data_IF_794886962514
#
_entry.id   IF_794886962514
#
_cell.length_a   1.000
_cell.length_b   1.000
_cell.length_c   1.000
_cell.angle_alpha   90.00
_cell.angle_beta   90.00
_cell.angle_gamma   90.00
#
_symmetry.space_group_name_H-M   'P 1'
#
loop_
_entity.id
_entity.type
_entity.pdbx_description
1 polymer ?
#
# COMPACT_ATOMS: atom_id res chain seq x y z
N UNK A 1 -43.85 18.25 47.88
CA UNK A 1 -43.41 18.49 49.50
C UNK A 1 -41.65 17.83 49.01
N UNK A 2 -40.79 19.09 49.66
CA UNK A 2 -39.30 18.66 49.28
C UNK A 2 -38.52 17.95 49.98
N UNK A 3 -38.00 17.22 48.97
CA UNK A 3 -36.85 15.56 49.61
C UNK A 3 -35.96 16.56 50.54
N UNK A 4 -35.89 15.67 52.18
CA UNK A 4 -34.47 15.83 52.73
C UNK A 4 -33.56 15.55 51.97
N UNK A 5 -32.60 16.65 51.99
CA UNK A 5 -31.20 16.28 51.15
C UNK A 5 -30.68 15.41 51.46
N UNK A 6 -30.54 14.78 52.97
CA UNK A 6 -29.99 13.37 53.39
C UNK A 6 -30.51 12.16 52.90
N UNK A 7 -32.13 12.28 52.86
CA UNK A 7 -32.63 10.67 52.05
C UNK A 7 -32.49 10.76 50.82
N UNK A 8 -32.68 12.25 49.79
CA UNK A 8 -31.56 11.38 48.32
C UNK A 8 -31.03 10.96 48.34
N UNK A 9 -29.94 11.84 49.15
CA UNK A 9 -28.29 11.41 49.59
C UNK A 9 -28.17 9.57 49.42
N UNK A 10 -28.92 8.81 50.61
CA UNK A 10 -29.10 7.58 51.14
C UNK A 10 -29.71 7.03 49.59
N UNK A 11 -30.76 7.65 48.73
CA UNK A 11 -31.24 6.97 47.95
C UNK A 11 -30.16 6.95 46.38
N UNK A 12 -29.68 8.10 46.46
CA UNK A 12 -28.28 7.94 45.31
C UNK A 12 -27.51 7.25 45.61
N UNK A 13 -27.12 6.98 46.90
CA UNK A 13 -26.06 5.79 47.25
C UNK A 13 -26.68 4.43 47.01
N UNK A 14 -27.82 4.21 47.36
CA UNK A 14 -28.04 2.50 46.72
C UNK A 14 -28.14 2.35 45.19
N UNK A 15 -28.13 3.64 44.52
CA UNK A 15 -28.32 3.31 43.13
C UNK A 15 -27.03 3.12 42.47
N UNK A 16 -26.29 3.39 43.11
CA UNK A 16 -24.64 3.66 42.79
C UNK A 16 -24.13 1.80 43.44
N UNK A 17 -24.11 1.96 44.70
CA UNK A 17 -24.25 0.49 45.31
C UNK A 17 -25.21 -0.65 44.36
N UNK A 18 -26.09 -0.77 43.55
CA UNK A 18 -26.69 -1.28 42.20
C UNK A 18 -27.75 -2.46 43.23
N UNK A 19 -28.40 -1.42 44.29
CA UNK A 19 -29.98 -2.39 45.21
C UNK A 19 -31.38 -1.39 43.96
N UNK A 20 -30.96 -0.99 43.08
CA UNK A 20 -32.06 -0.60 42.17
C UNK A 20 -31.54 -0.75 41.17
N UNK A 21 -32.12 -1.62 39.89
CA UNK A 21 -31.87 -1.54 38.67
C UNK A 21 -31.56 0.15 37.83
N UNK A 22 -32.06 1.20 38.17
CA UNK A 22 -32.47 2.23 37.49
C UNK A 22 -32.12 3.13 38.69
N UNK A 23 -31.91 4.49 38.10
CA UNK A 23 -32.35 5.76 39.48
C UNK A 23 -34.05 5.97 38.60
N UNK A 24 -34.96 5.41 37.85
CA UNK A 24 -35.99 5.38 37.71
C UNK A 24 -36.88 4.54 38.19
N UNK A 25 -36.54 3.33 38.48
CA UNK A 25 -37.49 1.98 39.21
C UNK A 25 -37.17 2.66 41.13
N UNK A 26 -36.06 3.45 41.02
CA UNK A 26 -35.79 3.60 42.65
C UNK A 26 -36.80 4.83 42.58
N UNK A 27 -37.11 5.61 41.91
CA UNK A 27 -37.81 6.73 41.47
C UNK A 27 -39.49 6.73 42.30
N UNK A 28 -39.97 5.42 41.33
CA UNK A 28 -40.75 4.55 41.50
C UNK A 28 -41.34 3.80 42.89
N UNK A 29 -40.50 3.74 43.42
CA UNK A 29 -40.33 2.38 44.42
C UNK A 29 -40.58 3.72 45.73
N UNK A 30 -39.68 4.83 45.56
CA UNK A 30 -40.07 6.04 46.56
C UNK A 30 -40.89 6.84 47.01
N UNK A 31 -41.74 6.72 45.21
CA UNK A 31 -42.73 7.12 44.95
C UNK A 31 -41.94 9.16 44.76
N UNK A 32 -41.14 9.02 44.03
CA UNK A 32 -40.15 10.46 44.01
C UNK A 32 -40.52 10.61 42.06
N UNK A 33 -39.92 11.73 42.03
CA UNK A 33 -39.74 12.77 40.48
C UNK A 33 -38.56 11.85 39.88
N UNK A 34 -38.36 11.21 38.81
CA UNK A 34 -37.13 10.75 38.39
C UNK A 34 -35.73 11.47 37.90
N UNK A 35 -36.01 12.63 37.62
CA UNK A 35 -34.87 13.51 37.61
C UNK A 35 -34.45 14.01 39.00
N UNK A 36 -35.26 14.20 39.80
CA UNK A 36 -34.71 14.94 41.21
C UNK A 36 -33.72 13.64 41.87
N UNK A 37 -34.23 12.17 41.42
CA UNK A 37 -33.10 11.37 41.64
C UNK A 37 -31.73 11.20 41.10
N UNK A 38 -32.01 11.32 39.71
CA UNK A 38 -30.90 11.22 38.78
C UNK A 38 -30.09 12.51 38.81
N UNK A 39 -30.67 13.76 39.33
CA UNK A 39 -29.70 15.04 39.70
C UNK A 39 -28.56 14.54 40.53
N UNK A 40 -29.44 13.97 42.15
CA UNK A 40 -28.59 13.60 43.29
C UNK A 40 -27.74 12.16 42.61
N UNK A 41 -27.70 11.63 42.41
CA UNK A 41 -26.93 10.23 41.54
C UNK A 41 -25.96 11.03 41.28
N UNK A 42 -26.35 12.11 39.97
CA UNK A 42 -25.14 13.14 39.65
C UNK A 42 -24.30 13.80 39.99
N UNK A 43 -24.32 14.48 41.36
CA UNK A 43 -23.49 15.13 42.15
C UNK A 43 -22.92 14.19 43.50
N UNK A 44 -23.61 12.63 43.73
CA UNK A 44 -23.01 12.06 44.43
C UNK A 44 -21.71 11.16 43.86
N UNK A 45 -21.32 11.05 42.59
CA UNK A 45 -20.88 10.57 41.82
C UNK A 45 -19.72 11.30 41.48
N UNK A 46 -19.84 12.76 41.40
CA UNK A 46 -18.94 13.87 40.98
C UNK A 46 -18.14 13.34 43.09
N UNK A 47 -18.25 13.57 43.99
CA UNK A 47 -18.17 13.06 44.90
C UNK A 47 -17.19 12.23 45.48
N UNK A 48 -17.09 10.79 45.07
CA UNK A 48 -17.16 10.00 45.22
C UNK A 48 -15.86 9.39 43.57
N UNK A 49 -15.11 10.38 43.53
CA UNK A 49 -14.02 10.30 42.81
C UNK A 49 -12.98 9.21 44.02
N UNK A 50 -12.59 8.20 43.89
CA UNK A 50 -11.41 7.70 44.84
C UNK A 50 -11.81 5.95 45.07
N UNK A 51 -13.15 5.40 45.24
CA UNK A 51 -13.65 4.25 45.60
C UNK A 51 -13.51 3.20 44.64
N UNK A 52 -12.60 2.49 44.42
CA UNK A 52 -12.59 0.86 43.90
C UNK A 52 -13.52 -0.21 43.79
N UNK A 53 -14.98 -0.19 43.28
CA UNK A 53 -15.97 -1.35 43.45
C UNK A 53 -15.01 -2.53 43.31
N UNK A 54 -14.55 -3.06 44.12
CA UNK A 54 -14.34 -4.48 44.11
C UNK A 54 -15.21 -5.31 44.14
N UNK A 55 -15.43 -6.21 43.02
CA UNK A 55 -16.85 -7.31 42.73
C UNK A 55 -16.50 -8.51 42.96
N UNK A 56 -17.16 -8.84 44.14
CA UNK A 56 -16.92 -10.39 44.52
C UNK A 56 -17.82 -11.20 43.41
N UNK A 57 -17.34 -12.21 43.35
CA UNK A 57 -17.24 -13.11 42.09
C UNK A 57 -18.25 -14.41 42.73
N UNK A 58 -19.24 -14.34 42.23
CA UNK A 58 -20.61 -15.96 42.86
C UNK A 58 -21.68 -15.84 41.88
N UNK A 59 -21.61 -16.69 40.96
CA UNK A 59 -23.37 -17.56 40.19
C UNK A 59 -23.49 -16.87 39.55
N UNK A 60 -24.13 -18.41 38.35
CA UNK A 60 -25.53 -18.55 37.83
C UNK A 60 -25.50 -17.85 36.43
N UNK A 61 -25.09 -17.76 35.10
CA UNK A 61 -25.85 -18.01 34.15
C UNK A 61 -27.12 -17.76 33.82
N UNK A 62 -27.25 -16.35 32.87
CA UNK A 62 -28.26 -15.91 32.11
C UNK A 62 -28.86 -14.67 32.86
N UNK A 63 -28.22 -13.65 33.06
CA UNK A 63 -29.29 -12.77 33.36
C UNK A 63 -28.29 -11.07 32.88
N UNK A 64 -28.40 -10.60 31.58
CA UNK A 64 -27.67 -9.37 30.92
C UNK A 64 -27.80 -7.99 32.43
N UNK A 65 -26.59 -8.20 32.58
CA UNK A 65 -26.44 -6.85 33.15
C UNK A 65 -26.27 -5.61 32.27
N UNK A 66 -27.55 -5.04 33.82
CA UNK A 66 -27.87 -4.03 33.08
C UNK A 66 -27.51 -2.28 34.42
N UNK A 67 -26.22 -2.42 33.70
CA UNK A 67 -25.57 -0.79 34.46
C UNK A 67 -26.51 0.21 34.66
N UNK A 68 -26.47 0.90 35.45
CA UNK A 68 -27.15 2.22 35.58
C UNK A 68 -26.56 3.19 34.74
N UNK A 69 -27.14 4.03 33.78
CA UNK A 69 -26.69 5.22 32.71
C UNK A 69 -25.82 5.97 33.28
N UNK A 70 -25.44 6.18 34.68
CA UNK A 70 -24.40 6.84 35.09
C UNK A 70 -23.39 6.15 35.16
N UNK A 71 -23.14 5.05 35.94
CA UNK A 71 -22.07 4.05 35.68
C UNK A 71 -21.66 3.84 34.13
N UNK A 72 -22.24 3.89 32.98
CA UNK A 72 -22.03 3.38 32.00
C UNK A 72 -21.27 4.64 31.16
N UNK A 73 -21.76 6.00 31.68
CA UNK A 73 -21.48 7.32 31.17
C UNK A 73 -19.98 7.86 32.11
N UNK A 74 -20.06 7.13 33.10
CA UNK A 74 -18.53 7.18 34.23
C UNK A 74 -17.37 6.30 33.15
N UNK A 75 -17.80 5.51 32.69
CA UNK A 75 -17.25 3.85 32.13
C UNK A 75 -16.85 4.49 31.12
N UNK A 76 -17.78 4.95 29.87
CA UNK A 76 -17.20 5.71 28.70
C UNK A 76 -16.76 6.73 28.58
N UNK A 77 -16.56 7.81 29.49
CA UNK A 77 -15.74 8.70 30.12
C UNK A 77 -14.66 8.93 29.88
N UNK A 78 -14.09 7.85 31.16
CA UNK A 78 -13.09 7.69 31.92
C UNK A 78 -12.41 6.59 30.43
N UNK A 79 -12.75 6.06 29.94
CA UNK A 79 -12.53 5.33 28.21
C UNK A 79 -11.90 6.33 27.72
N UNK A 80 -12.93 7.22 26.91
CA UNK A 80 -12.52 8.13 26.18
C UNK A 80 -11.53 8.88 26.75
N UNK A 81 -11.53 10.12 27.64
CA UNK A 81 -9.89 10.31 28.76
C UNK A 81 -9.02 9.33 28.13
N UNK A 82 -8.52 8.13 28.54
CA UNK A 82 -7.59 7.02 28.73
C UNK A 82 -7.02 7.23 27.16
N UNK A 83 -8.34 6.77 26.30
CA UNK A 83 -7.86 6.69 24.85
C UNK A 83 -7.10 8.20 24.26
N UNK A 84 -7.46 9.23 24.50
CA UNK A 84 -7.07 10.40 24.03
C UNK A 84 -5.16 10.72 25.02
N UNK A 85 -5.08 10.33 26.16
CA UNK A 85 -3.89 10.24 26.50
C UNK A 85 -3.04 9.05 25.99
N UNK A 86 -3.42 7.87 25.80
CA UNK A 86 -2.52 6.82 25.10
C UNK A 86 -2.35 6.64 23.67
N UNK A 87 -3.24 7.45 22.86
CA UNK A 87 -3.53 7.21 21.49
C UNK A 87 -3.53 8.24 20.63
N UNK A 88 -2.67 8.53 19.62
CA UNK A 88 -3.12 9.77 18.86
C UNK A 88 -4.02 9.53 17.83
N UNK A 89 -5.37 9.45 18.25
CA UNK A 89 -6.59 9.40 17.35
C UNK A 89 -6.94 10.56 16.08
N UNK A 90 -5.82 11.25 15.56
CA UNK A 90 -5.73 11.87 14.09
C UNK A 90 -4.69 10.69 13.68
N UNK A 91 -3.94 9.51 13.76
CA UNK A 91 -3.22 8.88 13.18
C UNK A 91 -4.63 7.60 12.78
N UNK A 92 -4.56 7.45 11.84
CA UNK A 92 -5.68 6.49 11.46
C UNK A 92 -4.67 5.41 10.48
N UNK A 93 -3.53 4.97 11.04
CA UNK A 93 -2.31 4.01 10.83
C UNK A 93 -3.32 2.25 10.64
N UNK A 94 -2.66 1.57 10.11
CA UNK A 94 -3.35 0.45 10.42
C UNK A 94 -3.17 -0.18 11.81
N UNK A 95 -1.67 0.23 12.16
CA UNK A 95 -0.89 -0.70 13.42
C UNK A 95 -1.80 0.08 14.62
N UNK A 96 -2.52 1.66 14.44
CA UNK A 96 -2.74 2.39 15.44
C UNK A 96 -4.01 1.78 15.90
N UNK A 97 -5.10 1.76 14.92
CA UNK A 97 -6.05 0.64 14.98
C UNK A 97 -6.15 -0.19 16.01
N UNK A 98 -5.43 -1.01 15.04
CA UNK A 98 -5.21 -2.58 16.00
C UNK A 98 -4.54 -2.23 17.43
N UNK A 99 -4.01 -1.83 17.57
CA UNK A 99 -3.45 -1.33 19.31
C UNK A 99 -4.36 -1.06 19.89
N UNK A 100 -5.10 0.19 19.99
CA UNK A 100 -5.81 0.59 20.76
C UNK A 100 -7.42 -0.11 20.84
N UNK A 101 -7.67 -1.16 19.75
CA UNK A 101 -8.48 -1.64 19.90
C UNK A 101 -8.26 -3.46 20.83
N UNK A 102 -6.78 -3.72 20.37
CA UNK A 102 -6.16 -4.76 21.57
C UNK A 102 -6.12 -4.14 23.15
N UNK A 103 -5.76 -2.89 23.39
CA UNK A 103 -5.52 -2.42 24.49
C UNK A 103 -6.96 -2.17 25.14
N UNK A 104 -7.87 -2.08 24.51
CA UNK A 104 -9.10 -1.91 24.78
C UNK A 104 -9.56 -2.86 25.67
N UNK A 105 -9.62 -4.17 24.31
CA UNK A 105 -9.82 -5.16 24.84
C UNK A 105 -9.10 -5.75 26.46
N UNK A 106 -8.21 -5.64 26.17
CA UNK A 106 -6.95 -6.01 27.76
C UNK A 106 -7.87 -5.18 28.93
N UNK A 107 -8.37 -4.09 28.72
CA UNK A 107 -9.42 -3.06 29.89
C UNK A 107 -11.17 -3.66 29.99
N UNK A 108 -11.17 -5.10 29.43
CA UNK A 108 -12.27 -5.76 29.37
C UNK A 108 -13.49 -5.23 28.37
N UNK A 109 -13.15 -4.48 27.45
CA UNK A 109 -14.00 -3.93 26.43
C UNK A 109 -14.55 -4.83 25.08
N UNK A 110 -15.58 -5.11 25.23
CA UNK A 110 -15.82 -6.44 23.68
C UNK A 110 -15.52 -5.51 21.90
N UNK A 111 -14.86 -6.55 21.53
CA UNK A 111 -14.28 -6.10 20.63
C UNK A 111 -15.52 -5.16 19.68
N UNK A 112 -16.72 -5.75 19.48
CA UNK A 112 -17.78 -5.10 18.71
C UNK A 112 -17.96 -3.80 19.31
N UNK A 113 -18.05 -3.66 20.56
CA UNK A 113 -18.25 -2.23 21.11
C UNK A 113 -16.83 -1.10 20.91
N UNK A 114 -15.70 -1.86 21.42
CA UNK A 114 -14.44 -1.05 20.73
C UNK A 114 -14.29 -1.07 18.88
N UNK A 115 -14.75 -1.45 18.42
CA UNK A 115 -15.40 -1.13 17.08
C UNK A 115 -16.45 -0.09 16.71
N UNK A 116 -17.72 -0.11 16.85
CA UNK A 116 -18.58 0.52 17.23
C UNK A 116 -17.61 2.55 17.99
N UNK A 117 -17.24 2.35 18.84
CA UNK A 117 -16.74 3.58 19.36
C UNK A 117 -15.83 4.23 18.27
N UNK A 118 -14.69 3.47 17.85
CA UNK A 118 -13.54 3.63 16.52
C UNK A 118 -14.78 4.33 15.04
N UNK A 119 -16.07 3.60 14.99
CA UNK A 119 -16.50 3.91 13.84
C UNK A 119 -15.81 2.70 13.15
N UNK A 120 -15.44 1.63 13.04
CA UNK A 120 -14.84 0.68 12.27
C UNK A 120 -15.56 -0.54 11.74
N UNK A 121 -15.80 -1.05 10.99
CA UNK A 121 -16.66 -2.92 11.48
C UNK A 121 -15.38 -3.34 11.46
N UNK A 122 -16.25 -4.52 12.15
CA UNK A 122 -15.49 -5.80 13.00
C UNK A 122 -14.79 -6.40 11.97
N UNK A 123 -15.42 -6.56 10.68
CA UNK A 123 -14.13 -7.11 9.40
C UNK A 123 -12.88 -6.70 9.36
N UNK A 124 -12.93 -4.97 8.74
CA UNK A 124 -11.82 -4.09 8.72
C UNK A 124 -10.84 -4.66 9.60
N UNK A 125 -11.47 -4.48 11.44
CA UNK A 125 -10.09 -5.56 12.56
C UNK A 125 -9.36 -6.22 12.18
N UNK A 126 -10.47 -7.39 11.63
CA UNK A 126 -9.70 -8.56 11.64
C UNK A 126 -8.73 -8.85 10.40
N UNK A 127 -9.27 -8.28 9.31
CA UNK A 127 -8.19 -8.10 8.01
C UNK A 127 -6.88 -7.37 8.43
N UNK A 128 -7.30 -6.03 9.01
CA UNK A 128 -6.07 -5.10 9.71
C UNK A 128 -4.91 -6.40 10.28
N UNK A 129 -5.57 -6.71 11.59
CA UNK A 129 -5.09 -7.72 12.32
C UNK A 129 -4.37 -8.89 11.64
N UNK A 130 -4.88 -9.61 10.98
CA UNK A 130 -3.95 -10.32 9.78
C UNK A 130 -2.88 -9.93 9.13
N UNK A 131 -3.21 -8.64 8.57
CA UNK A 131 -2.06 -8.35 7.59
C UNK A 131 -1.29 -7.71 8.51
N UNK A 132 -0.97 -7.66 9.81
CA UNK A 132 -0.26 -7.57 10.64
C UNK A 132 0.59 -8.83 11.22
N UNK A 133 -0.42 -9.71 11.61
CA UNK A 133 0.06 -10.90 11.77
C UNK A 133 1.29 -11.84 10.95
N UNK A 134 0.71 -11.30 9.28
CA UNK A 134 1.22 -11.73 8.10
C UNK A 134 2.39 -10.98 7.86
N UNK A 135 2.93 -9.82 8.56
CA UNK A 135 3.76 -8.66 8.84
C UNK A 135 4.63 -8.95 9.67
N UNK A 136 4.31 -9.79 10.66
CA UNK A 136 5.14 -10.00 11.90
C UNK A 136 5.24 -11.51 12.00
N UNK A 137 5.00 -12.80 11.31
CA UNK A 137 5.53 -13.64 10.62
C UNK A 137 6.29 -13.11 9.84
N UNK A 138 8.09 -13.32 9.86
CA UNK A 138 8.96 -13.59 9.44
C UNK A 138 8.40 -14.86 8.43
N UNK A 139 7.88 -14.55 7.15
CA UNK A 139 7.69 -15.39 6.12
C UNK A 139 9.37 -16.18 6.41
N UNK A 140 9.67 -17.51 5.91
CA UNK A 140 11.26 -17.64 5.89
C UNK A 140 11.66 -18.00 4.67
N UNK A 141 10.20 -17.56 3.71
CA UNK A 141 11.20 -17.05 2.32
C UNK A 141 11.45 -16.37 2.54
N UNK A 142 10.99 -14.96 3.46
CA UNK A 142 11.74 -13.33 3.21
C UNK A 142 12.95 -13.32 3.28
N UNK A 143 13.11 -14.21 4.52
CA UNK A 143 14.44 -14.53 4.87
C UNK A 143 15.79 -15.09 3.78
N UNK A 144 15.31 -16.04 2.63
CA UNK A 144 15.56 -16.46 1.94
C UNK A 144 15.80 -15.42 0.35
N UNK A 145 14.93 -14.91 0.52
CA UNK A 145 14.93 -13.83 -0.44
C UNK A 145 15.83 -12.78 -0.56
N UNK A 146 16.20 -12.29 0.81
CA UNK A 146 17.01 -11.23 1.55
C UNK A 146 18.23 -11.72 1.12
N UNK A 147 18.70 -12.94 1.67
CA UNK A 147 20.21 -13.47 1.68
C UNK A 147 20.24 -13.53 -0.02
N UNK A 148 19.15 -14.57 -0.98
CA UNK A 148 19.21 -14.27 -2.55
C UNK A 148 20.20 -12.69 -3.04
N UNK A 149 18.79 -12.26 -2.79
CA UNK A 149 19.16 -11.17 -3.38
C UNK A 149 20.05 -10.13 -2.93
N UNK A 150 20.88 -10.12 -1.72
CA UNK A 150 22.26 -9.32 -1.68
C UNK A 150 23.47 -10.20 -2.04
N UNK A 151 23.05 -11.54 -2.29
CA UNK A 151 24.41 -12.51 -2.97
C UNK A 151 24.37 -12.48 -4.58
N UNK A 152 23.38 -11.87 -4.68
CA UNK A 152 22.80 -11.29 -6.66
C UNK A 152 23.19 -9.62 -6.73
N UNK A 153 23.54 -8.95 -5.67
CA UNK A 153 23.04 -7.34 -5.87
C UNK A 153 21.71 -6.99 -6.18
N UNK A 154 20.75 -7.27 -5.88
CA UNK A 154 19.36 -7.48 -5.81
C UNK A 154 18.90 -7.08 -7.53
N UNK A 155 19.68 -8.93 -8.61
CA UNK A 155 19.42 -8.99 -10.13
C UNK A 155 18.28 -9.25 -10.20
N UNK A 156 17.65 -9.73 -9.23
CA UNK A 156 16.81 -10.94 -9.77
C UNK A 156 15.36 -9.97 -9.46
N UNK A 157 14.81 -10.30 -10.63
CA UNK A 157 12.98 -10.01 -10.62
C UNK A 157 12.23 -11.31 -9.92
N UNK A 158 11.15 -11.10 -9.81
CA UNK A 158 9.86 -11.55 -8.94
C UNK A 158 9.95 -13.46 -9.51
N UNK A 159 10.06 -13.14 -10.53
CA UNK A 159 9.79 -14.32 -11.95
C UNK A 159 10.84 -15.10 -11.55
N UNK A 160 12.21 -14.88 -11.70
CA UNK A 160 12.74 -15.06 -11.60
C UNK A 160 13.75 -15.96 -10.27
N UNK A 161 13.00 -14.80 -9.28
CA UNK A 161 13.41 -15.39 -7.99
C UNK A 161 12.56 -16.47 -7.52
N UNK A 162 11.26 -16.72 -7.96
CA UNK A 162 9.94 -17.91 -7.67
C UNK A 162 10.63 -19.11 -8.28
N UNK A 163 11.84 -18.81 -9.78
CA UNK A 163 12.42 -19.84 -10.53
C UNK A 163 13.56 -20.41 -9.84
N UNK A 164 14.24 -19.78 -9.04
CA UNK A 164 15.41 -20.35 -8.65
C UNK A 164 15.15 -20.49 -6.92
N UNK A 165 13.72 -20.04 -6.18
CA UNK A 165 13.54 -20.80 -5.20
C UNK A 165 13.07 -22.14 -5.21
N UNK A 166 12.25 -21.97 -6.30
CA UNK A 166 11.31 -23.36 -6.34
C UNK A 166 12.55 -24.40 -6.65
N UNK A 167 13.83 -24.25 -7.91
CA UNK A 167 14.47 -25.30 -7.86
C UNK A 167 15.31 -25.39 -5.81
N UNK A 168 15.88 -24.45 -5.60
CA UNK A 168 16.33 -24.50 -3.89
C UNK A 168 16.18 -25.52 -3.28
N UNK A 169 14.35 -25.26 -2.93
CA UNK A 169 13.41 -25.99 -1.90
C UNK A 169 12.71 -27.11 -2.32
N UNK A 170 13.32 -27.63 -4.45
CA UNK A 170 12.29 -28.93 -4.16
C UNK A 170 10.91 -28.91 -4.69
N UNK A 171 10.22 -27.50 -4.03
CA UNK A 171 8.88 -27.41 -4.66
C UNK A 171 8.57 -26.21 -5.32
N UNK A 172 7.45 -26.21 -6.47
CA UNK A 172 6.86 -25.27 -6.90
C UNK A 172 6.77 -23.88 -6.34
N UNK A 173 7.10 -23.11 -6.77
CA UNK A 173 6.66 -21.48 -5.34
C UNK A 173 6.06 -20.50 -6.51
N UNK A 174 5.07 -20.07 -6.34
CA UNK A 174 4.16 -19.16 -6.74
C UNK A 174 4.82 -17.55 -6.87
N UNK A 175 5.29 -17.24 -8.76
CA UNK A 175 5.76 -15.93 -8.47
C UNK A 175 4.75 -15.19 -7.96
N UNK A 176 3.31 -14.89 -7.62
CA UNK A 176 2.68 -13.82 -7.26
C UNK A 176 2.87 -13.65 -5.66
N UNK A 177 3.25 -15.19 -4.82
CA UNK A 177 3.93 -14.62 -3.46
C UNK A 177 4.64 -14.00 -4.10
N UNK A 178 6.14 -14.65 -4.38
CA UNK A 178 7.52 -14.00 -3.93
C UNK A 178 7.43 -12.60 -4.51
N UNK A 179 6.34 -11.97 -5.29
CA UNK A 179 6.35 -10.71 -5.80
C UNK A 179 5.70 -9.68 -4.79
N UNK A 180 4.68 -10.30 -3.50
CA UNK A 180 4.16 -9.88 -2.29
C UNK A 180 5.12 -9.72 -1.71
N UNK A 181 5.89 -10.52 -1.69
CA UNK A 181 6.91 -11.24 0.04
C UNK A 181 8.04 -10.15 -0.77
N UNK A 182 8.09 -9.89 -2.00
CA UNK A 182 10.00 -8.96 -2.10
C UNK A 182 9.50 -7.61 -2.21
N UNK A 183 8.31 -7.38 -2.42
CA UNK A 183 7.48 -5.91 -2.12
C UNK A 183 7.66 -5.07 -1.24
N UNK A 184 7.29 -6.05 0.05
CA UNK A 184 7.29 -5.43 1.42
C UNK A 184 8.39 -4.74 2.06
N UNK A 185 9.39 -5.48 1.86
CA UNK A 185 10.97 -5.18 2.51
C UNK A 185 11.70 -4.60 1.45
N UNK A 186 10.96 -4.35 0.35
CA UNK A 186 12.17 -3.35 -0.79
C UNK A 186 12.49 -4.33 -0.98
N UNK A 187 12.86 -5.61 -1.58
CA UNK A 187 13.88 -6.67 -2.33
C UNK A 187 13.63 -6.44 -3.54
N UNK A 188 12.64 -5.64 -4.48
CA UNK A 188 12.61 -5.56 -5.48
C UNK A 188 13.98 -5.41 -6.06
N UNK A 189 13.89 -5.98 -7.68
CA UNK A 189 15.40 -6.18 -8.47
C UNK A 189 15.59 -4.88 -8.97
N UNK A 190 16.84 -4.36 -8.44
CA UNK A 190 17.76 -3.01 -8.95
C UNK A 190 17.66 -3.18 -10.54
N UNK A 191 16.67 -2.49 -11.39
CA UNK A 191 16.97 -2.07 -12.48
C UNK A 191 18.46 -1.27 -12.73
N UNK A 192 19.50 -1.81 -13.08
CA UNK A 192 20.64 -1.17 -13.47
C UNK A 192 20.19 -0.37 -14.34
N UNK A 193 20.31 1.35 -14.30
CA UNK A 193 19.92 2.07 -15.41
C UNK A 193 20.37 1.85 -16.70
N UNK A 194 20.56 1.98 -17.34
CA UNK A 194 20.94 1.57 -18.97
C UNK A 194 22.72 2.52 -19.04
N UNK A 195 23.53 2.35 -18.51
CA UNK A 195 25.08 3.19 -19.14
C UNK A 195 24.97 3.72 -20.43
N UNK A 196 24.39 4.06 -20.18
CA UNK A 196 24.73 5.60 -21.26
C UNK A 196 26.14 5.45 -21.76
N UNK A 197 26.66 4.14 -22.54
CA UNK A 197 28.18 4.64 -23.02
C UNK A 197 28.05 6.24 -23.47
N UNK A 198 28.73 6.88 -23.21
CA UNK A 198 29.18 8.40 -23.79
C UNK A 198 30.38 7.17 -24.94
N UNK A 199 30.38 6.81 -25.92
CA UNK A 199 31.42 7.11 -26.60
C UNK A 199 32.15 8.70 -26.50
N UNK A 200 33.49 8.66 -25.57
CA UNK A 200 34.34 9.96 -26.01
C UNK A 200 34.45 9.64 -27.18
N UNK A 201 33.65 9.85 -28.88
CA UNK A 201 34.61 10.36 -29.62
C UNK A 201 35.05 11.38 -29.35
N UNK A 202 36.29 10.99 -28.93
CA UNK A 202 37.38 12.05 -29.60
C UNK A 202 37.28 12.42 -31.02
N UNK A 203 36.60 13.31 -31.04
CA UNK A 203 36.56 13.82 -32.72
C UNK A 203 37.92 13.87 -33.14
N UNK A 204 38.42 13.38 -33.76
CA UNK A 204 39.48 12.93 -35.09
C UNK A 204 39.23 14.25 -35.37
N UNK A 205 39.42 15.73 -35.64
CA UNK A 205 39.72 16.80 -35.94
C UNK A 205 38.58 17.62 -35.90
N UNK A 206 38.24 19.01 -35.61
CA UNK A 206 37.15 19.82 -35.95
C UNK A 206 36.97 19.92 -37.48
N UNK A 207 35.73 18.88 -37.94
CA UNK A 207 35.68 19.29 -39.15
C UNK A 207 35.48 20.55 -39.38
N UNK A 208 36.02 21.33 -40.03
CA UNK A 208 36.47 22.91 -39.87
C UNK A 208 34.65 23.54 -40.23
N UNK A 209 33.44 23.07 -40.30
CA UNK A 209 32.41 23.64 -40.66
C UNK A 209 31.52 22.86 -39.27
N UNK A 210 30.52 23.08 -38.73
CA UNK A 210 29.39 23.13 -38.18
C UNK A 210 28.66 22.49 -38.65
N UNK A 211 28.42 20.57 -39.19
CA UNK A 211 27.50 20.07 -39.61
C UNK A 211 25.84 20.92 -39.25
N UNK A 212 25.29 21.78 -39.52
CA UNK A 212 23.91 22.01 -39.28
C UNK A 212 22.87 20.85 -39.32
N UNK A 213 22.07 20.52 -37.84
CA UNK A 213 21.49 19.90 -38.13
C UNK A 213 20.09 20.40 -38.56
N UNK A 214 20.19 20.07 -40.30
CA UNK A 214 18.31 20.47 -40.85
C UNK A 214 17.82 20.07 -40.56
N UNK A 215 17.60 18.79 -39.84
CA UNK A 215 15.90 17.92 -39.45
C UNK A 215 15.76 18.43 -38.24
N UNK A 216 16.52 19.30 -37.23
CA UNK A 216 16.49 19.36 -35.59
C UNK A 216 15.30 18.55 -34.85
N UNK A 217 15.71 17.40 -34.96
CA UNK A 217 15.03 16.20 -34.36
C UNK A 217 13.46 15.85 -34.83
N UNK A 218 12.82 16.77 -36.16
CA UNK A 218 11.45 16.80 -36.56
C UNK A 218 11.51 15.60 -37.67
N UNK A 219 11.08 14.02 -36.86
CA UNK A 219 11.14 13.33 -38.12
C UNK A 219 9.72 13.17 -38.74
N UNK A 220 8.78 14.27 -38.86
CA UNK A 220 7.37 14.41 -39.65
C UNK A 220 8.00 14.51 -41.08
N UNK A 221 7.06 14.25 -42.11
CA UNK A 221 7.44 14.89 -43.48
C UNK A 221 5.89 15.13 -44.05
N UNK A 222 5.44 16.15 -45.03
CA UNK A 222 4.52 16.59 -45.56
C UNK A 222 4.73 15.55 -46.71
N UNK A 223 5.06 15.37 -47.34
CA UNK A 223 5.48 14.51 -48.57
C UNK A 223 6.43 13.60 -48.79
N UNK A 224 6.15 12.56 -49.97
CA UNK A 224 6.97 11.33 -50.37
C UNK A 224 8.16 11.57 -50.09
N UNK A 225 9.22 10.85 -50.21
CA UNK A 225 11.12 11.72 -50.68
C UNK A 225 11.87 12.41 -50.24
N UNK A 226 10.69 13.26 -49.19
CA UNK A 226 11.53 14.96 -48.65
C UNK A 226 12.58 14.45 -47.82
N UNK A 227 12.12 13.72 -46.82
CA UNK A 227 13.51 13.44 -45.71
C UNK A 227 13.31 12.02 -45.19
N UNK A 228 14.42 11.54 -45.67
CA UNK A 228 15.13 9.73 -45.45
C UNK A 228 15.61 9.86 -44.56
N UNK A 229 15.42 8.75 -43.85
CA UNK A 229 16.52 7.99 -42.81
C UNK A 229 17.10 6.67 -43.15
N UNK A 230 18.56 6.65 -43.00
CA UNK A 230 19.22 5.39 -43.11
C UNK A 230 19.49 4.76 -41.92
N UNK A 231 19.66 3.03 -41.43
CA UNK A 231 20.38 2.64 -40.64
C UNK A 231 21.11 1.78 -41.28
N UNK A 232 21.84 0.83 -40.61
CA UNK A 232 22.57 -0.32 -40.91
C UNK A 232 22.33 -0.93 -39.33
N UNK A 233 21.78 -2.67 -39.36
CA UNK A 233 21.47 -3.13 -38.12
C UNK A 233 21.74 -4.55 -38.23
N UNK A 234 22.18 -5.16 -36.96
CA UNK A 234 22.77 -6.52 -37.58
C UNK A 234 21.85 -7.47 -37.17
N UNK A 235 21.59 -8.38 -38.04
CA UNK A 235 20.50 -9.79 -37.32
C UNK A 235 21.15 -10.90 -37.77
N UNK A 236 20.51 -11.51 -36.90
CA UNK A 236 21.32 -12.95 -36.48
C UNK A 236 20.59 -13.83 -37.30
N UNK A 237 21.31 -14.55 -37.58
CA UNK A 237 20.90 -16.15 -39.16
C UNK A 237 21.89 -17.45 -38.44
N UNK A 238 21.33 -18.37 -38.93
CA UNK A 238 22.06 -19.52 -39.21
C UNK A 238 23.44 -20.01 -39.14
N UNK A 239 24.14 -18.80 -40.06
CA UNK A 239 25.73 -18.83 -40.47
C UNK A 239 26.26 -17.96 -39.98
N UNK A 240 25.80 -17.42 -38.71
CA UNK A 240 26.38 -16.10 -38.49
C UNK A 240 25.37 -14.90 -38.42
N UNK A 241 25.79 -13.61 -38.84
CA UNK A 241 25.68 -12.13 -38.68
C UNK A 241 25.49 -11.80 -40.25
N UNK A 242 24.34 -11.44 -40.28
CA UNK A 242 23.71 -9.94 -41.51
C UNK A 242 23.69 -8.84 -41.44
N UNK A 243 24.84 -7.75 -41.81
CA UNK A 243 24.21 -6.40 -41.83
C UNK A 243 23.01 -6.12 -42.90
N UNK A 244 22.28 -5.44 -42.33
CA UNK A 244 20.90 -4.87 -42.93
C UNK A 244 21.16 -3.74 -43.18
N UNK A 245 21.15 -2.77 -44.24
CA UNK A 245 21.22 -1.60 -44.60
C UNK A 245 19.87 -0.96 -45.07
N UNK A 246 19.18 -0.45 -44.67
CA UNK A 246 18.48 0.25 -45.15
C UNK A 246 17.72 1.97 -45.07
N UNK A 247 16.74 2.24 -46.26
CA UNK A 247 16.79 3.53 -46.39
C UNK A 247 14.71 3.57 -46.22
N UNK A 248 14.42 4.35 -45.28
CA UNK A 248 12.85 4.43 -44.72
C UNK A 248 12.50 6.01 -45.07
N UNK A 249 11.55 6.13 -46.14
CA UNK A 249 11.04 7.65 -46.31
C UNK A 249 9.74 7.86 -44.80
N UNK A 250 10.25 8.98 -44.14
CA UNK A 250 9.47 9.62 -42.83
C UNK A 250 8.10 10.17 -43.19
N UNK A 251 7.63 9.91 -44.59
CA UNK A 251 6.31 10.33 -44.83
C UNK A 251 5.46 9.30 -44.59
N UNK A 252 5.49 8.36 -44.80
CA UNK A 252 4.75 6.93 -44.87
C UNK A 252 5.38 5.98 -43.66
N UNK A 253 6.64 6.17 -43.65
CA UNK A 253 7.46 4.90 -42.96
C UNK A 253 7.67 3.99 -43.39
N UNK A 254 7.18 3.69 -44.59
CA UNK A 254 8.27 2.78 -46.23
C UNK A 254 9.76 2.44 -45.61
N UNK A 255 9.81 1.52 -46.43
CA UNK A 255 11.65 1.34 -46.81
C UNK A 255 11.36 1.90 -48.15
N UNK A 256 12.37 2.58 -48.68
CA UNK A 256 12.09 2.65 -50.21
C UNK A 256 13.49 2.14 -50.56
N UNK A 257 14.30 1.16 -50.25
CA UNK A 257 15.74 0.73 -50.30
C UNK A 257 16.41 -0.34 -49.41
N UNK A 258 16.54 -0.99 -49.85
CA UNK A 258 17.63 -1.74 -48.45
C UNK A 258 18.48 -3.02 -49.49
N UNK A 259 19.47 -2.91 -48.87
CA UNK A 259 20.75 -4.14 -49.05
C UNK A 259 20.97 -4.88 -47.89
N UNK A 260 21.27 -6.51 -47.91
CA UNK A 260 22.44 -6.96 -46.58
C UNK A 260 23.56 -7.40 -47.70
N UNK A 261 24.92 -7.01 -46.71
CA UNK A 261 25.77 -7.66 -45.99
C UNK A 261 26.73 -8.25 -45.29
N UNK A 262 27.43 -9.22 -45.93
CA UNK A 262 28.48 -9.42 -44.63
C UNK A 262 29.10 -8.98 -43.15
N UNK A 263 29.19 -7.46 -43.73
CA UNK A 263 29.88 -6.53 -42.63
C UNK A 263 29.27 -5.15 -43.20
N UNK A 264 29.36 -4.12 -42.28
CA UNK A 264 29.05 -3.06 -42.14
C UNK A 264 30.20 -2.09 -42.94
N UNK A 265 29.94 -2.78 -44.35
CA UNK A 265 31.41 -1.71 -45.35
C UNK A 265 30.59 -0.57 -45.68
N UNK A 266 31.39 0.55 -46.19
CA UNK A 266 30.67 1.96 -47.44
C UNK A 266 30.30 1.26 -48.22
N UNK A 267 30.72 0.16 -49.02
CA UNK A 267 30.15 -0.66 -50.25
C UNK A 267 28.63 -0.84 -49.96
N UNK A 268 28.22 -1.48 -48.81
CA UNK A 268 26.54 -1.65 -48.51
C UNK A 268 25.85 -0.40 -48.22
N UNK A 269 26.39 0.50 -48.20
CA UNK A 269 25.62 1.79 -47.70
C UNK A 269 25.46 2.34 -49.35
N UNK A 270 26.54 2.46 -50.27
CA UNK A 270 26.10 3.10 -51.79
C UNK A 270 25.53 2.02 -52.34
N UNK A 271 25.48 0.75 -52.23
CA UNK A 271 24.83 -0.17 -52.92
C UNK A 271 23.27 0.01 -52.82
N UNK A 272 23.00 0.60 -51.24
CA UNK A 272 21.85 0.67 -50.82
C UNK A 272 21.27 2.12 -51.26
N UNK A 273 21.95 3.02 -51.42
CA UNK A 273 21.33 4.15 -51.81
C UNK A 273 21.40 3.88 -53.64
N UNK A 274 21.70 3.54 -54.29
CA UNK A 274 22.02 3.09 -55.51
C UNK A 274 20.70 2.70 -55.92
N UNK A 275 19.97 1.80 -54.84
CA UNK A 275 18.77 1.03 -55.13
C UNK A 275 17.58 2.04 -54.69
N UNK A 276 17.61 3.35 -54.50
CA UNK A 276 16.86 4.49 -54.30
C UNK A 276 15.88 4.77 -56.06
N UNK A 277 14.82 4.71 -55.79
CA UNK A 277 14.25 5.17 -56.92
C UNK A 277 14.47 6.63 -57.60
N UNK A 278 14.66 6.75 -58.77
CA UNK A 278 15.82 7.65 -59.50
C UNK A 278 14.45 8.28 -59.95
N UNK A 279 13.30 8.07 -60.15
CA UNK A 279 12.12 9.28 -60.59
C UNK A 279 11.24 9.13 -59.58
N UNK A 280 10.60 10.47 -59.77
CA UNK A 280 9.04 11.06 -58.67
C UNK A 280 8.23 9.94 -58.12
N UNK A 281 8.04 9.43 -57.21
CA UNK A 281 6.98 9.00 -56.89
C UNK A 281 6.75 7.50 -56.62
N UNK A 282 7.43 6.61 -57.89
CA UNK A 282 7.21 5.16 -57.04
C UNK A 282 7.88 4.68 -56.31
N UNK A 283 7.44 4.27 -55.30
CA UNK A 283 7.97 3.17 -54.29
C UNK A 283 8.47 1.91 -55.19
N UNK A 284 8.96 1.32 -54.72
CA UNK A 284 9.30 -0.27 -54.81
C UNK A 284 7.60 -1.11 -54.57
N UNK A 285 7.08 -1.50 -56.16
CA UNK A 285 6.25 -2.60 -55.95
C UNK A 285 6.87 -3.76 -55.34
N UNK A 286 6.02 -3.95 -54.10
CA UNK A 286 6.05 -5.69 -53.79
C UNK A 286 6.53 -6.79 -54.81
#
# INVERSE_FOLDING_TARGET
MAISRAFASSIATQVIEGKFRSSLKAAEFYGLEPRSVQRKVKSELKNHKGRTIVGDSSRSGDENMRYSITSVLAYTFTIKEWITKNFNLKDHSESNIVSIVESLKGKGVPIKEACSWLGIHRSTLYRKRQKQLRAEEDDPLVTQISELQKRRNFAYGAKRMAVYLSKLNGFAINHKRVARLMRLPGLNSRVRPKRRIHYKTELLEPVQEPLYNVLKRDFSSSGPMTKLVTGMTFAPVREGWVVLSTIKDLFNHKIVAWETGSSAKLQLALATLNKLPTKEGLLPSD
#
